data_IF_832941570814
#
_entry.id   IF_832941570814
#
_cell.length_a   1.000
_cell.length_b   1.000
_cell.length_c   1.000
_cell.angle_alpha   90.00
_cell.angle_beta   90.00
_cell.angle_gamma   90.00
#
_symmetry.space_group_name_H-M   'P 1'
#
loop_
_entity.id
_entity.type
_entity.pdbx_description
1 polymer ?
#
# COMPACT_ATOMS: atom_id res chain seq x y z
N UNK A 1 28.73 -66.78 16.67
CA UNK A 1 29.29 -65.78 16.60
C UNK A 1 28.64 -64.81 15.54
N UNK A 2 27.92 -63.96 16.01
CA UNK A 2 26.70 -63.14 15.77
C UNK A 2 27.03 -61.89 15.31
N UNK A 3 27.16 -61.46 14.59
CA UNK A 3 27.43 -60.00 13.81
C UNK A 3 25.75 -59.18 13.89
N UNK A 4 25.07 -58.56 14.94
CA UNK A 4 24.54 -57.44 14.69
C UNK A 4 24.51 -56.25 13.47
N UNK A 5 23.99 -56.26 12.68
CA UNK A 5 23.84 -54.93 11.96
C UNK A 5 22.77 -53.98 12.70
N UNK A 6 23.62 -53.26 13.32
CA UNK A 6 22.61 -51.84 13.60
C UNK A 6 22.47 -51.22 12.63
N UNK A 7 20.95 -50.85 12.33
CA UNK A 7 20.66 -50.07 11.61
C UNK A 7 20.20 -48.69 12.38
N UNK A 8 21.28 -47.54 12.16
CA UNK A 8 21.11 -46.37 12.16
C UNK A 8 20.09 -45.24 11.41
N UNK A 9 18.88 -45.49 12.53
CA UNK A 9 17.39 -44.64 11.69
C UNK A 9 17.95 -42.85 12.10
N UNK A 10 18.35 -42.25 10.85
CA UNK A 10 18.20 -40.71 11.55
C UNK A 10 16.71 -40.17 11.02
N UNK A 11 16.06 -40.13 11.86
CA UNK A 11 15.00 -39.02 11.23
C UNK A 11 15.03 -37.85 11.12
N UNK A 12 15.63 -37.28 9.39
CA UNK A 12 15.23 -35.79 9.07
C UNK A 12 14.21 -35.24 9.53
N UNK A 13 14.14 -34.29 10.89
CA UNK A 13 13.27 -33.82 10.81
C UNK A 13 13.31 -32.81 10.15
N UNK A 14 12.74 -32.64 8.64
CA UNK A 14 11.96 -31.61 8.30
C UNK A 14 11.20 -31.01 8.90
N UNK A 15 11.21 -29.87 9.84
CA UNK A 15 10.10 -29.60 10.40
C UNK A 15 9.76 -28.45 8.98
N UNK A 16 8.37 -28.52 9.03
CA UNK A 16 7.50 -27.60 8.29
C UNK A 16 8.04 -26.11 8.26
N UNK A 17 8.85 -25.50 7.95
CA UNK A 17 8.83 -23.77 7.51
C UNK A 17 7.31 -23.67 6.94
N UNK A 18 6.51 -22.95 8.30
CA UNK A 18 4.97 -22.19 7.30
C UNK A 18 5.80 -21.13 6.64
N UNK A 19 5.61 -21.28 5.69
CA UNK A 19 5.53 -19.91 4.22
C UNK A 19 4.55 -19.33 4.61
N UNK A 20 4.91 -18.24 5.42
CA UNK A 20 4.02 -17.14 5.39
C UNK A 20 3.48 -16.26 4.43
N UNK A 21 2.29 -16.43 4.28
CA UNK A 21 1.71 -16.32 2.85
C UNK A 21 1.36 -14.67 3.48
N UNK A 22 2.04 -14.25 3.37
CA UNK A 22 2.26 -12.36 3.08
C UNK A 22 0.94 -11.87 2.44
N UNK A 23 -0.04 -11.43 3.08
CA UNK A 23 -1.60 -11.20 2.39
C UNK A 23 -1.09 -9.93 2.07
N UNK A 24 -0.98 -9.73 0.56
CA UNK A 24 -1.43 -8.65 -0.62
C UNK A 24 -2.27 -8.39 -0.78
N UNK A 25 -2.93 -7.35 -0.85
CA UNK A 25 -4.21 -6.79 -1.52
C UNK A 25 -4.08 -5.92 -2.17
N UNK A 26 -4.44 -6.27 -3.89
CA UNK A 26 -4.37 -5.45 -4.64
C UNK A 26 -5.66 -4.73 -4.54
N UNK A 27 -6.08 -3.13 -5.29
CA UNK A 27 -7.36 -2.59 -5.03
C UNK A 27 -7.52 -1.82 -5.87
N UNK A 28 -8.42 -1.26 -6.95
CA UNK A 28 -7.56 -0.11 -8.26
C UNK A 28 -9.21 0.00 -8.34
N UNK A 29 -9.14 1.94 -8.34
CA UNK A 29 -9.74 2.64 -8.49
C UNK A 29 -9.90 3.18 -9.76
N UNK A 30 -11.03 3.17 -10.46
CA UNK A 30 -10.95 3.61 -11.96
C UNK A 30 -12.22 4.79 -12.16
N UNK A 31 -11.57 5.91 -12.62
CA UNK A 31 -12.28 7.49 -12.85
C UNK A 31 -11.71 7.66 -14.24
N UNK A 32 -12.74 8.20 -15.28
CA UNK A 32 -12.53 8.69 -16.53
C UNK A 32 -11.32 7.48 -17.05
N UNK A 33 -10.34 8.70 -17.08
CA UNK A 33 -8.90 7.85 -18.16
C UNK A 33 -7.83 7.51 -17.42
N UNK A 34 -8.31 7.25 -16.24
CA UNK A 34 -6.69 6.85 -14.78
C UNK A 34 -7.27 5.73 -14.35
N UNK A 35 -6.37 4.83 -13.99
CA UNK A 35 -6.76 3.81 -12.39
C UNK A 35 -5.63 4.14 -11.92
N UNK A 36 -5.90 4.11 -10.63
CA UNK A 36 -5.15 3.62 -9.41
C UNK A 36 -5.19 2.59 -8.67
N UNK A 37 -3.86 2.31 -9.11
CA UNK A 37 -3.59 1.04 -8.06
C UNK A 37 -2.72 0.86 -6.70
N UNK A 38 -3.63 0.58 -5.85
CA UNK A 38 -3.62 0.38 -4.61
C UNK A 38 -2.86 -0.99 -3.86
N UNK A 39 -1.83 -1.60 -3.30
CA UNK A 39 -1.53 -2.28 -2.82
C UNK A 39 -1.27 -2.00 -1.44
N UNK A 40 -2.06 -3.06 -0.44
CA UNK A 40 -1.78 -3.38 0.76
C UNK A 40 -1.71 -3.86 1.78
N UNK A 41 -0.77 -3.96 2.15
CA UNK A 41 0.26 -5.36 2.67
C UNK A 41 -0.21 -5.79 4.02
N UNK A 42 -1.40 -6.28 4.91
CA UNK A 42 -1.84 -6.07 5.89
C UNK A 42 -1.05 -6.23 6.97
N UNK A 43 -0.28 -7.40 7.29
CA UNK A 43 1.00 -7.75 8.03
C UNK A 43 1.85 -6.53 8.66
N UNK A 44 2.43 -5.36 7.68
CA UNK A 44 3.45 -4.58 7.57
C UNK A 44 2.20 -3.31 7.81
N UNK A 45 0.89 -2.95 7.82
CA UNK A 45 0.12 -2.17 7.59
C UNK A 45 0.95 -0.68 6.84
N UNK A 46 1.32 -1.62 5.34
CA UNK A 46 2.08 -0.75 4.49
C UNK A 46 0.88 -0.69 3.63
N UNK A 47 0.45 0.34 2.68
CA UNK A 47 0.31 0.51 1.41
C UNK A 47 1.17 1.72 0.69
N UNK A 48 0.97 1.25 -0.63
CA UNK A 48 1.77 1.49 -2.07
C UNK A 48 0.46 1.88 -2.93
N UNK A 49 0.72 2.65 -4.05
CA UNK A 49 0.01 2.84 -5.16
C UNK A 49 0.89 4.04 -6.46
N UNK A 50 0.06 3.42 -7.25
CA UNK A 50 0.68 4.30 -8.84
C UNK A 50 -0.42 4.09 -9.35
N UNK A 51 -0.29 5.84 -10.08
CA UNK A 51 -1.36 5.88 -11.40
C UNK A 51 -1.09 5.58 -12.24
N UNK A 52 -2.20 4.68 -13.27
CA UNK A 52 -1.70 4.76 -14.52
C UNK A 52 -2.71 5.50 -15.57
N UNK A 53 -2.58 5.12 -16.48
CA UNK A 53 -3.81 6.08 -17.70
C UNK A 53 -4.06 5.10 -18.89
N UNK A 54 -5.45 4.65 -18.54
CA UNK A 54 -6.06 3.56 -18.95
C UNK A 54 -7.21 3.78 -20.76
N UNK A 55 -7.38 5.26 -20.42
CA UNK A 55 -8.17 5.67 -21.31
C UNK A 55 -8.04 6.80 -22.16
N UNK A 56 -8.69 7.16 -23.72
CA UNK A 56 -8.65 8.21 -24.40
C UNK A 56 -8.57 10.09 -23.49
N UNK A 57 -8.29 10.66 -24.55
CA UNK A 57 -8.36 12.19 -24.10
C UNK A 57 -9.97 12.30 -23.65
N UNK A 58 -10.69 11.85 -24.31
CA UNK A 58 -12.18 12.09 -24.47
C UNK A 58 -12.45 11.39 -23.78
N UNK A 59 -12.40 10.31 -22.66
CA UNK A 59 -12.55 10.11 -21.33
C UNK A 59 -11.97 10.98 -20.19
N UNK A 60 -11.47 11.84 -20.17
CA UNK A 60 -10.82 12.55 -19.23
C UNK A 60 -12.03 13.43 -18.48
N UNK A 61 -12.12 12.81 -17.26
CA UNK A 61 -13.07 14.21 -16.10
C UNK A 61 -12.31 15.11 -15.32
N UNK A 62 -12.56 15.96 -15.41
CA UNK A 62 -12.07 16.70 -13.72
C UNK A 62 -11.68 16.55 -12.68
N UNK A 63 -10.63 16.49 -12.27
CA UNK A 63 -10.01 16.35 -10.81
C UNK A 63 -9.87 15.01 -10.59
N UNK A 64 -9.81 13.62 -11.50
CA UNK A 64 -9.92 12.51 -12.02
C UNK A 64 -8.96 12.30 -10.75
N UNK A 65 -7.91 12.76 -10.89
CA UNK A 65 -6.68 12.35 -9.31
C UNK A 65 -6.83 12.94 -7.95
N UNK A 66 -7.29 14.02 -8.41
CA UNK A 66 -8.12 14.53 -6.38
C UNK A 66 -8.91 13.09 -6.06
N UNK A 67 -10.04 12.50 -6.97
CA UNK A 67 -11.16 12.37 -6.88
C UNK A 67 -10.51 10.24 -6.39
N UNK A 68 -9.48 10.02 -7.17
CA UNK A 68 -8.90 8.87 -7.29
C UNK A 68 -8.02 8.91 -6.06
N UNK A 69 -7.21 9.23 -5.71
CA UNK A 69 -6.53 9.61 -4.46
C UNK A 69 -7.13 9.86 -3.06
N UNK A 70 -8.25 10.23 -3.16
CA UNK A 70 -9.87 10.49 -2.20
C UNK A 70 -10.17 9.24 -1.85
N UNK A 71 -11.12 8.31 -2.70
CA UNK A 71 -11.47 6.77 -2.77
C UNK A 71 -9.89 5.70 -2.12
N UNK A 72 -9.10 6.48 -2.01
CA UNK A 72 -7.77 5.53 -2.13
C UNK A 72 -7.70 5.66 -0.10
N UNK A 73 -7.93 7.01 0.11
CA UNK A 73 -7.15 7.70 1.76
C UNK A 73 -9.02 7.05 2.12
N UNK A 74 -9.76 7.32 2.05
CA UNK A 74 -11.28 6.73 2.37
C UNK A 74 -10.67 4.94 2.86
N UNK A 75 -10.24 4.50 1.71
CA UNK A 75 -10.29 3.24 1.86
C UNK A 75 -9.12 2.82 2.85
N UNK A 76 -7.99 3.54 2.96
CA UNK A 76 -6.84 2.88 3.40
C UNK A 76 -7.44 3.29 5.45
N UNK A 77 -8.35 4.41 5.58
CA UNK A 77 -9.03 5.12 6.95
C UNK A 77 -9.84 3.85 7.32
N UNK A 78 -10.34 3.14 6.40
CA UNK A 78 -11.45 2.22 6.92
C UNK A 78 -10.41 0.66 7.42
N UNK A 79 -9.44 0.46 6.50
CA UNK A 79 -8.63 -0.29 7.43
C UNK A 79 -7.69 -0.26 8.12
N UNK A 80 -7.38 1.23 8.08
CA UNK A 80 -6.67 1.39 9.72
C UNK A 80 -7.79 1.36 11.09
N UNK A 81 -9.08 2.08 10.65
CA UNK A 81 -9.91 1.50 11.58
C UNK A 81 -10.73 0.31 11.97
N UNK A 82 -10.80 -0.76 11.18
CA UNK A 82 -11.23 -1.87 11.08
C UNK A 82 -9.54 -2.86 11.85
N UNK A 83 -8.70 -2.48 12.03
CA UNK A 83 -7.93 -2.86 12.41
C UNK A 83 -7.19 -2.30 13.72
N UNK A 84 -7.59 -1.30 13.92
CA UNK A 84 -7.46 -0.12 14.77
C UNK A 84 -6.09 -0.25 14.57
N UNK A 85 -5.22 0.24 13.46
CA UNK A 85 -3.88 0.29 13.56
C UNK A 85 -3.15 1.29 12.23
N UNK A 86 -2.20 2.33 12.98
CA UNK A 86 -2.33 2.99 11.94
C UNK A 86 -1.37 2.27 10.17
N UNK A 87 -1.77 3.05 9.21
CA UNK A 87 -1.28 2.41 7.68
C UNK A 87 -0.35 3.69 7.49
N UNK A 88 0.95 2.96 7.10
CA UNK A 88 1.69 3.77 6.39
C UNK A 88 1.66 3.95 4.96
N UNK A 89 1.30 4.97 4.30
CA UNK A 89 1.22 4.93 3.21
C UNK A 89 1.92 5.88 2.29
N UNK A 90 2.68 5.16 0.80
CA UNK A 90 3.58 5.84 0.43
C UNK A 90 3.31 5.34 -1.33
N UNK A 91 3.59 6.66 -1.17
CA UNK A 91 3.69 6.91 -3.48
C UNK A 91 5.00 7.62 -3.40
N UNK A 92 5.37 6.37 -5.18
CA UNK A 92 6.60 7.40 -5.21
C UNK A 92 6.20 7.19 -6.99
N UNK A 93 7.11 8.04 -7.84
CA UNK A 93 6.53 8.94 -8.51
C UNK A 93 7.81 9.54 -9.45
N UNK A 94 7.78 9.42 -11.11
CA UNK A 94 9.00 10.58 -11.93
C UNK A 94 7.98 11.13 -12.44
N UNK A 95 6.95 11.47 -12.53
CA UNK A 95 6.24 12.21 -13.32
C UNK A 95 6.07 13.75 -12.83
N UNK A 96 6.25 14.89 -13.46
CA UNK A 96 6.54 15.89 -12.72
C UNK A 96 5.08 16.69 -12.68
N UNK A 97 4.29 16.47 -13.42
CA UNK A 97 2.56 16.67 -13.02
C UNK A 97 2.19 15.99 -11.93
N UNK A 98 2.74 14.82 -11.63
CA UNK A 98 1.58 14.19 -10.09
C UNK A 98 2.34 14.79 -8.85
N UNK A 99 3.70 15.02 -8.87
CA UNK A 99 4.92 15.53 -7.89
C UNK A 99 4.24 17.43 -8.02
N UNK A 100 4.06 17.64 -8.60
CA UNK A 100 3.08 19.20 -8.32
C UNK A 100 1.89 19.13 -8.05
N UNK A 101 1.07 17.92 -8.49
CA UNK A 101 0.21 17.67 -7.65
C UNK A 101 -0.06 17.27 -5.93
N UNK A 102 0.87 16.64 -5.71
CA UNK A 102 1.15 15.60 -4.75
C UNK A 102 1.66 17.33 -3.48
N UNK A 103 2.30 18.03 -4.26
CA UNK A 103 2.86 18.84 -2.82
C UNK A 103 1.92 20.53 -2.96
N UNK A 104 0.80 19.95 -3.64
CA UNK A 104 -0.19 20.92 -3.48
C UNK A 104 -1.38 20.56 -3.10
N UNK A 105 -1.93 19.64 -3.78
CA UNK A 105 -3.29 18.80 -3.82
C UNK A 105 -3.28 18.09 -3.05
N UNK A 106 -2.09 16.89 -2.77
CA UNK A 106 -2.05 15.32 -2.76
C UNK A 106 -1.79 16.13 -1.23
N UNK A 107 -1.37 16.84 -0.21
CA UNK A 107 -1.10 17.51 0.57
C UNK A 107 -2.29 17.54 1.73
N UNK A 108 -3.49 18.16 0.80
CA UNK A 108 -4.66 18.44 1.46
C UNK A 108 -5.27 16.90 1.54
N UNK A 109 -4.90 15.85 0.97
CA UNK A 109 -5.64 14.48 1.09
C UNK A 109 -4.89 13.70 2.46
N UNK A 110 -3.23 13.65 2.20
CA UNK A 110 -2.59 12.97 2.72
C UNK A 110 -1.63 13.66 4.08
N UNK A 111 -1.76 14.66 4.00
CA UNK A 111 -0.63 15.74 4.84
C UNK A 111 0.76 14.85 4.50
N UNK A 112 1.41 14.72 3.38
CA UNK A 112 2.65 14.10 3.46
C UNK A 112 3.64 14.45 4.52
N UNK A 113 4.51 13.92 5.06
CA UNK A 113 5.47 14.18 6.08
C UNK A 113 6.48 14.74 5.06
N UNK A 114 7.22 15.83 5.87
CA UNK A 114 8.02 16.58 4.52
C UNK A 114 9.46 15.94 4.01
N UNK A 115 9.64 14.52 4.77
CA UNK A 115 10.80 13.71 3.95
C UNK A 115 9.88 13.38 2.26
N UNK A 116 10.33 14.56 1.76
CA UNK A 116 10.11 14.55 0.08
C UNK A 116 11.31 13.91 -0.14
N UNK A 117 11.66 12.67 -0.42
CA UNK A 117 12.91 11.96 -0.51
C UNK A 117 13.22 12.06 -2.12
N UNK A 118 14.07 12.95 -2.42
CA UNK A 118 14.69 12.32 -4.06
C UNK A 118 15.84 11.40 -3.60
N UNK A 119 15.22 10.06 -4.29
CA UNK A 119 16.04 8.85 -3.97
C UNK A 119 17.59 9.28 -4.28
N UNK A 120 18.65 8.94 -4.13
CA UNK A 120 19.95 9.61 -4.82
C UNK A 120 20.11 8.86 -5.89
N UNK A 121 20.36 9.65 -7.16
CA UNK A 121 21.01 8.78 -7.91
C UNK A 121 19.29 8.89 -9.27
N UNK A 122 18.41 9.00 -8.60
CA UNK A 122 16.97 8.94 -9.96
C UNK A 122 16.40 9.94 -9.53
N UNK A 123 15.26 10.19 -10.55
CA UNK A 123 14.51 11.37 -10.87
C UNK A 123 13.25 10.98 -10.00
N UNK A 124 13.04 10.25 -8.92
CA UNK A 124 11.93 9.70 -8.75
C UNK A 124 11.45 10.85 -6.95
N UNK A 125 10.24 11.33 -6.82
CA UNK A 125 10.32 11.90 -5.34
C UNK A 125 9.54 10.63 -5.14
N UNK A 126 9.16 10.62 -3.85
CA UNK A 126 8.74 9.63 -2.94
C UNK A 126 7.72 10.36 -2.05
N UNK A 127 6.67 10.69 -1.74
CA UNK A 127 5.72 11.00 -0.85
C UNK A 127 5.21 9.91 0.03
N UNK A 128 4.65 10.17 1.37
CA UNK A 128 4.99 9.38 2.44
C UNK A 128 3.63 9.96 3.86
N UNK A 129 2.83 9.17 4.12
CA UNK A 129 1.74 9.91 5.20
C UNK A 129 1.53 8.86 5.79
N UNK A 130 1.35 8.74 7.42
CA UNK A 130 0.83 7.53 8.07
C UNK A 130 -0.98 8.14 8.29
N UNK A 131 -1.29 7.24 8.22
CA UNK A 131 -3.38 7.24 8.54
C UNK A 131 -3.75 6.09 9.87
N UNK A 132 -3.94 7.55 10.81
CA UNK A 132 -4.39 6.80 12.01
C UNK A 132 -5.77 6.50 11.86
N UNK A 133 -6.05 5.20 12.74
CA UNK A 133 -7.61 5.02 13.31
C UNK A 133 -7.82 6.61 13.59
N UNK A 134 -9.34 6.56 13.46
CA UNK A 134 -10.39 7.83 13.78
C UNK A 134 -10.72 6.56 14.78
N UNK A 135 -10.75 6.97 15.84
CA UNK A 135 -11.07 6.02 16.70
C UNK A 135 -13.06 6.28 16.62
N UNK A 136 -13.77 5.42 16.42
CA UNK A 136 -15.32 5.46 15.82
C UNK A 136 -15.16 5.41 17.75
N UNK A 137 -15.33 5.95 18.47
CA UNK A 137 -16.19 5.72 19.87
C UNK A 137 -17.46 5.89 19.59
N UNK A 138 -18.13 4.41 19.60
CA UNK A 138 -19.33 3.90 19.06
C UNK A 138 -19.65 4.94 20.41
N UNK A 139 -21.09 5.54 19.62
CA UNK A 139 -22.90 6.31 20.52
C UNK A 139 -23.21 5.03 20.44
N UNK A 140 -22.84 3.87 21.30
CA UNK A 140 -23.90 3.04 22.14
C UNK A 140 -25.46 4.02 21.83
N UNK A 141 -26.14 2.94 21.28
CA UNK A 141 -27.64 3.44 21.57
C UNK A 141 -27.88 2.69 21.94
#
# INVERSE_FOLDING_TARGET
>A
MTIEAGYHEHPSMFEPKEIEQSKEQEVIFSLGSKNLILTFHSEKSRATSYIERVGSIKDREEHETRILYGQAKSYLQDRANESNTPIFYSFTTRNKKLIAWAKKIGKEIFNWDESDITLKGSNQHMFESTIYPENKSEIIH
#
